data_IF_883016222292
#
_entry.id   IF_883016222292
#
_cell.length_a   1.000
_cell.length_b   1.000
_cell.length_c   1.000
_cell.angle_alpha   90.00
_cell.angle_beta   90.00
_cell.angle_gamma   90.00
#
_symmetry.space_group_name_H-M   'P 1'
#
loop_
_entity.id
_entity.type
_entity.pdbx_description
1 polymer ?
#
# COMPACT_ATOMS: atom_id res chain seq x y z
N UNK A 1 -17.44 -10.16 6.94
CA UNK A 1 -18.58 -9.11 5.63
C UNK A 1 -17.63 -8.13 4.88
N UNK A 2 -18.24 -7.76 4.13
CA UNK A 2 -17.68 -6.89 2.79
C UNK A 2 -17.83 -5.59 2.97
N UNK A 3 -16.64 -4.87 3.47
CA UNK A 3 -17.19 -3.19 4.14
C UNK A 3 -15.87 -2.61 3.36
N UNK A 4 -15.24 -2.67 2.35
CA UNK A 4 -14.03 -2.27 1.32
C UNK A 4 -14.72 -1.50 0.16
N UNK A 5 -14.86 -0.75 0.25
CA UNK A 5 -15.30 -0.01 -1.05
C UNK A 5 -14.30 0.84 -1.99
N UNK A 6 -14.53 0.50 -3.58
CA UNK A 6 -13.47 0.90 -4.11
C UNK A 6 -14.42 1.51 -5.51
N UNK A 7 -13.72 2.93 -6.06
CA UNK A 7 -15.06 3.43 -7.36
C UNK A 7 -14.34 4.66 -7.74
N UNK A 8 -15.27 5.45 -8.13
CA UNK A 8 -15.80 6.51 -9.11
C UNK A 8 -16.69 7.33 -8.28
N UNK A 9 -16.79 8.76 -8.31
CA UNK A 9 -17.57 9.18 -8.51
C UNK A 9 -18.85 9.42 -9.30
N UNK A 10 -19.91 9.96 -9.67
CA UNK A 10 -20.99 9.12 -10.67
C UNK A 10 -20.80 10.27 -11.94
N UNK A 11 -20.58 11.48 -11.27
CA UNK A 11 -20.54 12.19 -12.51
C UNK A 11 -18.90 12.75 -13.08
N UNK A 12 -18.58 11.82 -12.47
CA UNK A 12 -16.50 12.18 -12.67
C UNK A 12 -15.86 10.79 -12.65
N UNK A 13 -16.03 10.08 -13.82
CA UNK A 13 -15.16 8.79 -14.45
C UNK A 13 -13.81 9.25 -14.36
N UNK A 14 -12.97 10.06 -14.22
CA UNK A 14 -11.38 10.34 -13.61
C UNK A 14 -11.43 10.35 -12.19
N UNK A 15 -12.52 10.41 -11.44
CA UNK A 15 -11.90 10.51 -10.31
C UNK A 15 -11.49 8.63 -9.28
N UNK A 16 -11.25 8.82 -8.02
CA UNK A 16 -10.75 7.41 -7.51
C UNK A 16 -11.71 7.38 -6.07
N UNK A 17 -12.31 6.44 -5.90
CA UNK A 17 -12.79 6.58 -4.21
C UNK A 17 -12.17 5.42 -4.12
N UNK A 18 -12.14 5.35 -2.02
CA UNK A 18 -11.62 4.63 -1.69
C UNK A 18 -11.78 4.59 -0.30
N UNK A 19 -13.02 3.87 0.12
CA UNK A 19 -13.76 4.13 1.25
C UNK A 19 -13.75 2.53 2.16
N UNK A 20 -14.13 2.43 3.80
CA UNK A 20 -14.12 1.53 4.52
C UNK A 20 -15.54 1.94 5.25
N UNK A 21 -16.43 1.63 5.47
CA UNK A 21 -17.10 1.36 6.18
C UNK A 21 -17.20 0.49 7.91
N UNK A 22 -16.05 -0.49 8.01
CA UNK A 22 -16.15 -1.44 8.66
C UNK A 22 -15.90 -0.69 10.64
N UNK A 23 -16.10 0.65 10.60
CA UNK A 23 -15.59 1.31 12.04
C UNK A 23 -16.28 2.75 11.75
N UNK A 24 -17.27 2.55 11.09
CA UNK A 24 -18.21 4.09 10.75
C UNK A 24 -17.06 4.42 9.24
N UNK A 25 -17.77 5.21 8.48
CA UNK A 25 -17.32 6.10 7.49
C UNK A 25 -15.53 6.30 7.35
N UNK A 26 -15.06 5.90 6.71
CA UNK A 26 -13.63 6.46 6.41
C UNK A 26 -13.07 6.63 5.26
N UNK A 27 -11.78 6.89 4.36
CA UNK A 27 -11.29 6.81 3.43
C UNK A 27 -11.05 8.14 2.57
N UNK A 28 -10.81 8.11 1.10
CA UNK A 28 -10.21 8.90 0.06
C UNK A 28 -11.09 9.32 -0.37
N UNK A 29 -11.68 10.51 -0.99
CA UNK A 29 -11.97 10.82 -2.80
C UNK A 29 -11.51 11.68 -3.30
N UNK A 30 -10.80 11.58 -4.61
CA UNK A 30 -10.19 12.56 -5.58
C UNK A 30 -10.78 12.58 -6.55
N UNK A 31 -10.85 14.03 -6.98
CA UNK A 31 -11.55 14.52 -8.16
C UNK A 31 -10.70 15.02 -8.89
N UNK A 32 -10.75 15.63 -10.06
CA UNK A 32 -10.30 17.04 -10.49
C UNK A 32 -9.97 17.96 -9.49
N UNK A 33 -11.23 18.14 -9.20
CA UNK A 33 -11.41 19.62 -8.34
C UNK A 33 -10.61 19.47 -7.17
N UNK A 34 -10.98 18.61 -6.16
CA UNK A 34 -10.50 18.35 -4.65
C UNK A 34 -10.23 16.81 -4.67
N UNK A 35 -8.86 16.97 -3.36
CA UNK A 35 -8.76 15.91 -3.08
C UNK A 35 -9.69 15.80 -1.40
N UNK A 36 -10.39 14.63 -1.02
CA UNK A 36 -10.93 15.06 0.31
C UNK A 36 -10.73 13.75 1.25
N UNK A 37 -10.37 13.45 2.55
CA UNK A 37 -10.34 12.61 3.47
C UNK A 37 -11.30 12.43 4.55
N UNK A 38 -11.87 11.74 4.57
CA UNK A 38 -13.14 10.86 5.81
C UNK A 38 -12.61 10.31 6.83
N UNK A 39 -13.18 10.53 7.81
CA UNK A 39 -12.80 9.83 9.08
C UNK A 39 -13.69 10.11 10.25
N UNK A 40 -14.10 8.66 11.11
CA UNK A 40 -15.39 9.16 11.89
C UNK A 40 -14.18 9.55 13.44
N UNK A 41 -14.80 10.53 13.91
CA UNK A 41 -14.61 11.22 15.25
C UNK A 41 -14.73 10.05 15.93
N UNK A 42 -15.70 9.28 15.60
CA UNK A 42 -16.01 8.42 17.58
C UNK A 42 -15.87 6.80 16.57
N UNK A 43 -15.80 5.71 17.27
CA UNK A 43 -15.96 4.84 16.33
C UNK A 43 -17.41 3.62 16.23
N UNK A 44 -18.49 4.55 15.89
CA UNK A 44 -19.49 4.00 16.12
C UNK A 44 -20.24 4.32 14.66
N UNK A 45 -20.89 3.76 14.47
CA UNK A 45 -21.47 3.28 12.90
C UNK A 45 -22.08 4.75 12.82
N UNK A 46 -22.96 5.14 13.59
CA UNK A 46 -23.83 6.34 13.36
C UNK A 46 -22.99 7.63 14.31
N UNK A 47 -22.07 7.30 14.85
CA UNK A 47 -20.65 8.88 14.82
C UNK A 47 -20.86 9.95 13.58
N UNK A 48 -20.35 11.18 14.28
CA UNK A 48 -20.02 12.31 13.08
C UNK A 48 -19.25 12.15 12.50
N UNK A 49 -19.02 12.31 11.48
CA UNK A 49 -17.73 12.12 10.47
C UNK A 49 -17.05 13.19 10.29
N UNK A 50 -15.28 13.62 10.32
CA UNK A 50 -14.84 14.77 10.10
C UNK A 50 -14.59 14.80 8.15
N UNK A 51 -15.13 15.72 7.69
CA UNK A 51 -14.84 15.62 5.89
C UNK A 51 -13.26 17.33 6.01
N UNK A 52 -12.92 16.82 5.02
CA UNK A 52 -11.68 17.74 5.02
C UNK A 52 -10.80 17.85 3.90
N UNK A 53 -10.20 18.57 3.72
CA UNK A 53 -9.27 18.70 2.49
C UNK A 53 -8.70 18.19 2.86
N UNK A 54 -8.00 16.73 1.93
CA UNK A 54 -6.43 16.39 1.75
C UNK A 54 -5.43 16.83 1.91
N UNK A 55 -4.49 17.83 2.34
CA UNK A 55 -3.54 18.35 2.33
C UNK A 55 -2.53 17.73 2.40
N UNK A 56 -1.97 17.13 1.32
CA UNK A 56 -0.07 16.97 1.45
C UNK A 56 0.55 17.89 2.25
N UNK A 57 0.98 17.07 3.68
CA UNK A 57 1.76 17.73 4.50
C UNK A 57 3.13 17.86 4.37
N UNK A 58 3.35 19.49 3.53
CA UNK A 58 4.52 20.02 2.99
C UNK A 58 4.85 20.20 2.04
N UNK A 59 5.43 20.62 1.32
CA UNK A 59 6.34 20.93 0.07
C UNK A 59 6.81 19.44 -0.28
N UNK A 60 7.30 18.98 -1.47
CA UNK A 60 8.13 17.85 -1.62
C UNK A 60 9.55 17.43 -0.48
N UNK A 61 8.70 16.86 0.17
CA UNK A 61 9.78 16.49 1.55
C UNK A 61 10.77 15.47 0.24
N UNK A 62 11.71 15.90 -0.49
CA UNK A 62 12.99 15.02 -0.92
C UNK A 62 12.70 13.70 -0.54
N UNK A 63 13.08 12.98 -0.15
CA UNK A 63 12.96 11.13 -0.27
C UNK A 63 14.84 11.23 -1.02
N UNK A 64 15.61 11.48 -0.20
CA UNK A 64 17.03 11.33 -0.54
C UNK A 64 17.62 10.93 -1.75
N UNK A 65 16.58 10.11 -2.38
CA UNK A 65 16.65 9.45 -4.01
C UNK A 65 17.31 10.80 -4.69
N UNK A 66 18.95 11.19 -4.38
CA UNK A 66 19.60 12.05 -5.41
C UNK A 66 19.04 11.03 -7.33
N UNK A 67 18.84 11.87 -7.95
CA UNK A 67 18.45 11.60 -9.32
C UNK A 67 19.75 10.67 -10.10
N UNK A 68 20.78 10.61 -9.37
CA UNK A 68 22.17 10.18 -10.12
C UNK A 68 21.63 8.27 -9.36
N UNK A 69 20.91 7.98 -9.17
CA UNK A 69 20.60 6.70 -8.51
C UNK A 69 19.80 5.85 -9.45
N UNK A 70 18.70 6.91 -10.27
CA UNK A 70 18.05 6.28 -11.50
C UNK A 70 18.87 6.15 -12.62
N UNK A 71 19.55 5.26 -12.41
CA UNK A 71 20.69 5.02 -13.95
C UNK A 71 19.81 4.65 -15.03
N UNK A 72 19.28 5.36 -16.05
CA UNK A 72 18.31 5.40 -16.96
C UNK A 72 18.95 4.22 -18.08
N UNK A 73 20.22 4.15 -17.97
CA UNK A 73 21.09 3.39 -19.09
C UNK A 73 20.72 2.18 -18.36
N UNK A 74 20.24 1.37 -16.96
CA UNK A 74 19.72 0.13 -17.10
C UNK A 74 19.06 -0.39 -17.67
N UNK A 75 17.83 0.77 -18.22
CA UNK A 75 16.94 0.13 -18.73
C UNK A 75 17.07 -0.52 -20.06
N UNK A 76 17.55 -1.45 -19.88
CA UNK A 76 17.87 -2.47 -21.12
C UNK A 76 16.94 -2.03 -22.04
N UNK A 77 16.76 -1.31 -23.14
CA UNK A 77 15.48 -1.36 -24.37
C UNK A 77 16.01 -2.40 -25.28
N UNK A 78 15.08 -3.36 -24.61
CA UNK A 78 15.20 -4.36 -25.50
C UNK A 78 14.34 -4.25 -26.67
N UNK A 79 14.94 -4.22 -27.61
CA UNK A 79 14.35 -4.25 -28.72
C UNK A 79 12.84 -3.75 -29.09
N UNK A 80 12.48 -2.98 -29.74
CA UNK A 80 11.44 -2.34 -30.72
C UNK A 80 11.28 -3.54 -31.43
N UNK A 81 10.80 -4.63 -31.19
CA UNK A 81 10.19 -5.98 -31.91
C UNK A 81 8.56 -5.40 -31.81
N UNK A 82 7.85 -5.99 -33.28
CA UNK A 82 6.73 -6.01 -33.42
C UNK A 82 6.13 -6.39 -32.33
N UNK A 83 4.90 -5.60 -31.55
CA UNK A 83 4.30 -6.15 -30.66
C UNK A 83 3.53 -7.60 -31.07
N UNK A 84 4.22 -8.91 -30.55
CA UNK A 84 3.26 -9.92 -31.07
C UNK A 84 2.25 -9.70 -30.21
N UNK A 85 1.28 -10.41 -30.73
CA UNK A 85 -0.23 -10.40 -30.36
C UNK A 85 0.27 -11.54 -28.44
N UNK A 86 0.80 -11.98 -28.61
CA UNK A 86 1.32 -12.31 -26.96
C UNK A 86 1.13 -11.33 -25.90
N UNK A 87 2.52 -10.21 -26.36
CA UNK A 87 2.98 -9.62 -25.66
C UNK A 87 1.69 -8.46 -25.00
N UNK A 88 0.45 -8.02 -27.11
CA UNK A 88 -0.49 -7.36 -26.30
C UNK A 88 -1.77 -8.16 -25.49
N UNK A 89 -1.50 -9.17 -25.96
CA UNK A 89 -2.36 -10.25 -24.29
C UNK A 89 -2.06 -10.28 -23.24
N UNK A 90 -0.41 -10.26 -22.99
CA UNK A 90 -0.06 -10.06 -21.96
C UNK A 90 -0.31 -9.02 -21.18
N UNK A 91 -0.11 -7.77 -21.66
CA UNK A 91 -0.39 -6.47 -20.90
C UNK A 91 -1.80 -6.32 -21.23
N UNK A 92 -2.70 -6.57 -21.79
CA UNK A 92 -4.14 -6.90 -21.47
C UNK A 92 -4.69 -7.57 -20.21
N UNK A 93 -4.02 -8.66 -20.15
CA UNK A 93 -4.45 -9.42 -18.91
C UNK A 93 -4.24 -8.84 -17.60
N UNK A 94 -5.04 -9.61 -16.78
CA UNK A 94 -5.21 -9.00 -15.27
C UNK A 94 -3.94 -9.78 -14.67
N UNK A 95 -3.20 -8.77 -14.04
CA UNK A 95 -2.24 -9.26 -12.73
C UNK A 95 -2.81 -9.06 -11.81
N UNK A 96 -1.75 -9.89 -10.71
CA UNK A 96 -1.73 -10.19 -9.15
C UNK A 96 -0.60 -9.61 -8.70
N UNK A 97 -0.58 -9.12 -7.64
CA UNK A 97 0.52 -8.89 -6.35
C UNK A 97 0.61 -9.63 -5.12
N UNK A 98 0.85 -11.11 -5.34
CA UNK A 98 0.57 -11.71 -3.68
C UNK A 98 1.52 -10.77 -2.74
N UNK A 99 0.80 -9.73 -1.90
CA UNK A 99 1.66 -9.01 -1.01
C UNK A 99 1.22 -9.65 0.21
N UNK A 100 2.64 -9.61 1.03
CA UNK A 100 2.96 -9.87 2.62
C UNK A 100 3.30 -8.31 3.23
N UNK A 101 2.44 -8.27 4.29
CA UNK A 101 2.82 -6.94 5.53
C UNK A 101 3.56 -7.44 6.68
N UNK A 102 4.82 -6.75 7.20
CA UNK A 102 5.58 -7.56 8.06
C UNK A 102 4.90 -5.61 8.66
N UNK A 103 4.62 -5.50 9.97
CA UNK A 103 5.13 -4.60 10.84
C UNK A 103 5.80 -4.83 11.75
N UNK A 104 6.78 -4.24 12.19
CA UNK A 104 8.14 -3.74 13.12
C UNK A 104 7.17 -4.07 14.64
N UNK A 105 8.18 -4.34 15.92
CA UNK A 105 7.90 -3.73 17.14
C UNK A 105 7.04 -2.68 17.31
N UNK A 106 8.23 -1.71 16.82
CA UNK A 106 7.68 -0.11 16.99
C UNK A 106 6.71 0.32 16.53
N UNK A 107 6.23 -0.41 15.85
CA UNK A 107 4.51 -0.43 15.11
C UNK A 107 3.85 -0.93 16.04
N UNK A 108 4.21 -2.08 16.66
CA UNK A 108 3.23 -2.65 17.63
C UNK A 108 2.65 -1.60 18.90
N UNK A 109 4.33 -0.92 19.85
CA UNK A 109 4.07 -0.31 20.83
C UNK A 109 3.89 1.21 20.49
N UNK A 110 3.75 1.61 19.27
CA UNK A 110 3.00 2.53 18.62
C UNK A 110 1.64 2.85 18.50
N UNK A 111 1.03 1.79 18.31
CA UNK A 111 -0.49 1.64 18.27
C UNK A 111 -0.89 1.22 19.90
N UNK A 112 -0.51 1.25 20.80
CA UNK A 112 -0.48 0.85 22.06
C UNK A 112 -1.21 -0.47 22.02
N UNK A 113 -0.23 -1.44 21.56
CA UNK A 113 -0.40 -2.82 21.74
C UNK A 113 -1.47 -3.25 21.07
N UNK A 114 -1.68 -2.49 20.29
CA UNK A 114 -3.59 -2.81 19.68
C UNK A 114 -3.39 -3.55 18.03
N UNK A 115 -3.52 -4.93 18.30
CA UNK A 115 -2.82 -5.89 16.68
C UNK A 115 -4.45 -5.64 15.71
N UNK A 116 -5.46 -5.20 16.63
CA UNK A 116 -6.68 -5.09 15.52
C UNK A 116 -6.68 -3.47 14.60
N UNK A 117 -5.65 -2.33 15.80
CA UNK A 117 -6.01 -1.42 14.83
C UNK A 117 -4.65 -1.23 13.64
N UNK A 118 -3.53 -2.19 14.29
CA UNK A 118 -2.58 -2.33 12.87
C UNK A 118 -3.01 -2.98 11.51
N UNK A 119 -3.82 -3.86 11.95
CA UNK A 119 -4.99 -4.65 10.66
C UNK A 119 -5.74 -4.04 10.03
N UNK A 120 -6.47 -2.87 10.47
CA UNK A 120 -7.06 -2.08 10.41
C UNK A 120 -7.17 -1.27 9.35
N UNK A 121 -5.48 -0.64 9.58
CA UNK A 121 -4.83 0.32 9.10
C UNK A 121 -3.84 -0.35 7.90
N UNK A 122 -3.15 -1.38 8.04
CA UNK A 122 -3.10 -2.37 7.05
C UNK A 122 -4.62 -2.61 5.69
N UNK A 123 -5.53 -2.99 6.34
CA UNK A 123 -6.69 -3.44 5.21
C UNK A 123 -7.21 -1.77 4.83
N UNK A 124 -7.31 -0.55 5.34
CA UNK A 124 -7.31 0.21 4.49
C UNK A 124 -6.21 0.82 3.44
N UNK A 125 -5.30 0.51 3.66
CA UNK A 125 -3.67 0.71 2.96
C UNK A 125 -4.37 -0.15 1.64
N UNK A 126 -4.28 -1.15 1.59
CA UNK A 126 -4.30 -2.39 0.31
C UNK A 126 -5.69 -1.85 -0.14
N UNK A 127 -7.09 -1.41 0.52
CA UNK A 127 -7.77 -0.78 0.08
C UNK A 127 -7.65 0.36 -0.73
N UNK A 128 -6.84 1.34 -0.85
CA UNK A 128 -6.46 2.44 -1.15
C UNK A 128 -5.54 1.88 -2.61
N UNK A 129 -4.10 1.02 -1.98
CA UNK A 129 -3.12 0.74 -3.09
C UNK A 129 -4.19 0.00 -4.35
N UNK A 130 -5.52 -1.03 -3.75
CA UNK A 130 -6.21 -1.59 -5.15
C UNK A 130 -6.70 -0.30 -5.83
N UNK A 131 -6.91 0.97 -5.69
CA UNK A 131 -7.87 2.00 -6.11
C UNK A 131 -6.81 2.25 -7.18
N UNK A 132 -5.51 2.57 -6.27
CA UNK A 132 -4.56 3.34 -7.74
C UNK A 132 -4.10 2.39 -8.70
N UNK A 133 -3.66 0.87 -8.16
CA UNK A 133 -3.56 -0.37 -9.18
C UNK A 133 -4.49 -0.70 -10.18
N UNK A 134 -5.81 -0.63 -9.95
CA UNK A 134 -6.33 -0.53 -10.66
C UNK A 134 -6.43 0.17 -12.31
N UNK A 135 -6.25 1.14 -12.43
CA UNK A 135 -5.93 1.56 -13.93
C UNK A 135 -4.68 0.80 -14.48
N UNK A 136 -3.83 -0.04 -14.10
CA UNK A 136 -2.75 -1.31 -14.35
C UNK A 136 -3.89 -2.30 -14.74
N UNK A 137 -4.54 -2.42 -14.41
CA UNK A 137 -5.82 -4.16 -14.51
C UNK A 137 -4.56 -4.82 -13.36
N UNK A 138 -3.93 -4.39 -12.43
CA UNK A 138 -3.46 -5.09 -10.99
C UNK A 138 -4.13 -5.28 -10.23
N UNK A 139 -4.75 -6.26 -9.12
CA UNK A 139 -4.46 -6.76 -8.76
C UNK A 139 -3.91 -6.88 -6.67
N UNK A 140 -4.15 -6.37 -6.34
CA UNK A 140 -2.71 -6.43 -5.01
C UNK A 140 -3.43 -7.28 -3.89
N UNK A 141 -3.20 -8.53 -3.75
CA UNK A 141 -3.84 -9.62 -3.02
C UNK A 141 -2.84 -9.86 -1.26
N UNK A 142 -3.54 -9.24 -0.46
CA UNK A 142 -2.87 -9.72 0.87
C UNK A 142 -3.06 -11.04 1.20
N UNK A 143 -1.86 -11.66 1.20
CA UNK A 143 -1.55 -13.12 1.50
C UNK A 143 -1.01 -13.44 2.92
N UNK A 144 -0.91 -12.20 3.42
CA UNK A 144 -0.76 -12.41 4.67
C UNK A 144 -0.30 -11.40 5.83
N UNK A 145 -0.14 -10.96 6.67
CA UNK A 145 0.92 -9.94 7.36
C UNK A 145 1.10 -10.38 8.96
N UNK A 146 2.59 -9.96 9.40
CA UNK A 146 2.65 -10.75 10.30
C UNK A 146 3.17 -9.13 11.60
N UNK A 147 3.00 -8.90 12.66
CA UNK A 147 2.92 -7.92 13.45
C UNK A 147 3.97 -8.43 14.54
N UNK A 148 5.52 -8.00 14.88
CA UNK A 148 5.98 -8.47 15.68
C UNK A 148 6.30 -7.75 17.45
N UNK A 149 5.53 -8.68 18.14
CA UNK A 149 4.97 -8.45 19.22
C UNK A 149 5.84 -8.04 20.46
N UNK A 150 7.05 -9.05 20.24
CA UNK A 150 7.52 -9.25 21.75
C UNK A 150 8.98 -8.78 21.50
N UNK A 151 9.68 -8.70 20.11
CA UNK A 151 11.18 -7.91 19.71
C UNK A 151 11.27 -8.34 17.82
N UNK A 152 11.83 -7.32 17.70
CA UNK A 152 11.80 -7.69 16.06
C UNK A 152 13.08 -8.44 15.64
N UNK A 153 12.30 -8.94 14.69
CA UNK A 153 13.20 -10.69 14.12
C UNK A 153 14.87 -10.26 12.86
N UNK A 154 14.93 -9.18 13.64
CA UNK A 154 16.09 -8.42 12.88
C UNK A 154 16.52 -6.80 13.32
N UNK A 155 17.77 -6.26 13.47
CA UNK A 155 17.92 -5.27 14.18
C UNK A 155 17.51 -4.25 12.70
N UNK A 156 16.59 -3.30 13.49
CA UNK A 156 15.94 -2.37 12.65
C UNK A 156 16.95 -0.97 12.60
N UNK A 157 17.46 -0.46 11.87
CA UNK A 157 18.47 0.85 12.12
C UNK A 157 18.14 1.99 11.30
N UNK A 158 18.20 2.94 11.65
CA UNK A 158 17.60 4.63 11.06
C UNK A 158 18.37 4.53 9.44
N UNK A 159 19.71 4.02 9.37
CA UNK A 159 19.70 3.96 7.43
C UNK A 159 19.14 2.97 7.18
N UNK A 160 18.11 3.14 6.30
CA UNK A 160 17.38 2.55 5.26
C UNK A 160 17.97 1.71 4.73
N UNK A 161 18.91 1.71 3.82
CA UNK A 161 19.80 1.22 3.45
C UNK A 161 20.36 -0.35 4.19
N UNK A 162 20.44 -0.28 5.56
CA UNK A 162 20.79 -0.84 5.73
C UNK A 162 19.71 -2.06 6.65
N UNK A 163 18.45 -1.38 7.08
CA UNK A 163 17.32 -1.79 7.35
C UNK A 163 16.16 -2.76 5.93
N UNK A 164 16.57 -2.02 4.42
CA UNK A 164 16.27 -2.90 3.26
C UNK A 164 16.98 -4.26 3.58
N UNK A 165 18.44 -4.37 3.42
CA UNK A 165 18.95 -5.11 3.05
C UNK A 165 18.76 -5.93 4.39
N UNK A 166 18.36 -5.75 5.62
CA UNK A 166 18.32 -7.08 6.43
C UNK A 166 16.60 -7.38 6.34
N UNK A 167 16.03 -6.61 6.13
CA UNK A 167 14.66 -7.17 6.02
C UNK A 167 14.43 -7.95 4.28
N UNK A 168 15.50 -7.82 3.40
CA UNK A 168 15.73 -8.95 2.05
C UNK A 168 16.06 -10.11 2.66
N UNK A 169 16.99 -10.27 3.63
CA UNK A 169 17.91 -11.21 4.04
C UNK A 169 17.00 -12.21 4.79
N UNK A 170 16.19 -11.71 5.91
CA UNK A 170 14.89 -11.84 6.60
C UNK A 170 14.29 -12.65 5.96
N UNK A 171 13.77 -11.59 4.86
CA UNK A 171 12.38 -12.27 3.73
C UNK A 171 12.89 -13.93 2.95
N UNK A 172 14.08 -13.68 2.76
CA UNK A 172 14.44 -14.47 2.11
C UNK A 172 14.85 -15.98 2.53
N UNK A 173 15.54 -15.88 4.01
CA UNK A 173 15.41 -17.42 4.62
C UNK A 173 14.39 -17.36 5.76
N UNK A 174 13.64 -16.58 5.91
CA UNK A 174 12.79 -16.70 7.52
C UNK A 174 11.27 -17.03 6.52
N UNK A 175 10.91 -15.92 5.84
CA UNK A 175 9.19 -15.90 5.50
C UNK A 175 8.99 -16.30 4.33
N UNK A 176 9.68 -16.74 3.11
CA UNK A 176 9.81 -17.00 2.19
C UNK A 176 9.37 -18.78 2.37
N UNK A 177 10.10 -19.27 2.76
CA UNK A 177 10.15 -20.61 2.95
C UNK A 177 8.89 -21.52 3.51
N UNK A 178 7.96 -20.26 4.61
CA UNK A 178 7.02 -21.15 4.96
C UNK A 178 5.53 -20.11 4.28
N UNK A 179 5.94 -18.60 3.87
CA UNK A 179 4.34 -18.20 3.19
C UNK A 179 5.28 -17.56 1.86
N UNK A 180 5.07 -18.24 0.50
CA UNK A 180 4.75 -17.89 -0.87
C UNK A 180 3.95 -16.73 -1.26
N UNK A 181 5.02 -15.27 -1.52
CA UNK A 181 4.47 -14.15 -1.95
C UNK A 181 5.32 -13.28 -2.68
N UNK A 182 4.89 -12.71 -3.88
CA UNK A 182 5.69 -11.96 -4.84
C UNK A 182 6.15 -10.82 -4.21
N UNK A 183 5.58 -9.76 -3.64
CA UNK A 183 6.36 -8.83 -2.93
C UNK A 183 6.01 -8.82 -1.00
N UNK A 184 7.07 -8.28 -0.69
CA UNK A 184 6.74 -8.04 0.84
C UNK A 184 7.07 -6.43 1.17
N UNK A 185 6.23 -5.76 2.20
CA UNK A 185 6.65 -4.63 2.58
C UNK A 185 6.50 -4.43 3.93
N UNK A 186 7.34 -3.76 4.72
CA UNK A 186 7.72 -3.84 5.64
C UNK A 186 7.12 -2.30 6.59
N UNK A 187 6.37 -2.44 7.38
CA UNK A 187 6.43 -1.35 8.12
C UNK A 187 6.80 -0.81 9.54
N UNK A 188 7.36 0.29 9.73
CA UNK A 188 8.43 0.67 10.89
C UNK A 188 7.96 2.13 11.40
#
# INVERSE_FOLDING_TARGET
DHCYYQGQAKEDSSSMVSLSVCQGLSGIIITQEQKLSIEPLNLTENGAHAVYAYQDQDAPKTCGVDHTMYNESAMIKTSSSRRSSEVEEFLKARKYIELYIVADHSMFIKYDHNEEEIRTRVFKMINYINTVYKALNIFVALTGMEIWKTNDQFEVVTNIHDTLNRFSAWRKNNLLPRKPHDNAQFLT
#
